data_IF_674147424161
#
_entry.id   IF_674147424161
#
_cell.length_a   1.000
_cell.length_b   1.000
_cell.length_c   1.000
_cell.angle_alpha   90.00
_cell.angle_beta   90.00
_cell.angle_gamma   90.00
#
_symmetry.space_group_name_H-M   'P 1'
#
loop_
_entity.id
_entity.type
_entity.pdbx_description
1 polymer ?
#
# COMPACT_ATOMS: atom_id res chain seq x y z
N UNK A 1 -4.54 1.65 12.41
CA UNK A 1 -5.35 1.28 11.07
C UNK A 1 -6.82 0.87 11.92
N UNK A 2 -7.84 0.65 11.37
CA UNK A 2 -9.43 0.63 12.03
C UNK A 2 -10.07 -1.03 11.51
N UNK A 3 -8.84 -2.09 11.12
CA UNK A 3 -9.16 -2.96 11.56
C UNK A 3 -10.06 -4.00 12.48
N UNK A 4 -10.89 -3.31 13.18
CA UNK A 4 -11.81 -3.70 14.22
C UNK A 4 -12.37 -4.92 14.09
N UNK A 5 -12.61 -5.87 14.90
CA UNK A 5 -13.63 -6.94 15.11
C UNK A 5 -14.82 -6.70 16.45
N UNK A 6 -15.75 -6.85 16.06
CA UNK A 6 -16.72 -6.86 14.78
C UNK A 6 -16.21 -5.33 13.86
N UNK A 7 -16.52 -5.45 12.34
CA UNK A 7 -16.25 -4.60 11.27
C UNK A 7 -17.62 -3.58 12.25
N UNK A 8 -17.30 -1.84 11.88
CA UNK A 8 -18.02 -1.03 12.31
C UNK A 8 -18.97 -1.27 10.99
N UNK A 9 -20.25 -0.48 11.85
CA UNK A 9 -21.19 -0.54 10.29
C UNK A 9 -22.01 0.87 11.22
N UNK A 10 -21.80 1.80 10.20
CA UNK A 10 -21.22 2.03 9.01
C UNK A 10 -20.02 1.77 9.20
N UNK A 11 -18.71 1.51 7.58
CA UNK A 11 -17.15 1.83 8.16
C UNK A 11 -17.31 3.37 8.11
N UNK A 12 -15.96 3.47 9.19
CA UNK A 12 -15.78 4.89 8.78
C UNK A 12 -14.91 5.60 7.67
N UNK A 13 -15.04 6.77 7.26
CA UNK A 13 -14.29 7.02 6.49
C UNK A 13 -13.03 7.23 6.87
N UNK A 14 -12.16 6.59 6.23
CA UNK A 14 -10.74 6.52 6.44
C UNK A 14 -9.80 7.78 5.98
N UNK A 15 -8.54 8.05 6.51
CA UNK A 15 -7.86 9.14 6.87
C UNK A 15 -6.92 9.54 5.56
N UNK A 16 -6.33 10.66 5.53
CA UNK A 16 -5.00 10.48 4.28
C UNK A 16 -4.25 9.77 5.33
N UNK A 17 -4.11 9.80 6.16
CA UNK A 17 -2.78 9.21 7.29
C UNK A 17 -3.14 7.79 6.95
N UNK A 18 -4.34 6.97 7.26
CA UNK A 18 -4.32 5.63 6.97
C UNK A 18 -4.49 5.30 6.04
N UNK A 19 -4.79 5.90 4.59
CA UNK A 19 -4.44 5.55 3.40
C UNK A 19 -3.26 5.45 2.98
N UNK A 20 -1.80 6.56 3.24
CA UNK A 20 -0.97 6.23 3.05
C UNK A 20 -0.20 5.07 3.90
N UNK A 21 -0.17 4.70 5.29
CA UNK A 21 0.03 3.25 6.16
C UNK A 21 -0.68 2.37 5.80
N UNK A 22 -1.90 2.40 4.91
CA UNK A 22 -2.36 1.15 3.99
C UNK A 22 -1.36 0.91 2.97
N UNK A 23 -1.14 1.95 2.38
CA UNK A 23 0.05 1.57 0.85
C UNK A 23 1.45 1.48 1.38
N UNK A 24 1.77 2.41 2.40
CA UNK A 24 3.49 1.77 3.21
C UNK A 24 3.41 0.28 2.98
N UNK A 25 2.33 -0.22 4.46
CA UNK A 25 2.32 -1.67 4.80
C UNK A 25 2.28 -2.57 3.84
N UNK A 26 1.47 -2.30 2.87
CA UNK A 26 1.17 -3.21 1.55
C UNK A 26 2.81 -3.66 0.91
N UNK A 27 3.34 -1.98 0.64
CA UNK A 27 4.86 -2.55 -0.32
C UNK A 27 5.53 -3.12 0.91
N UNK A 28 5.70 -2.47 2.40
CA UNK A 28 6.94 -3.22 3.39
C UNK A 28 6.37 -4.75 3.70
N UNK A 29 5.61 -5.40 3.87
CA UNK A 29 5.02 -6.45 3.86
C UNK A 29 5.38 -7.25 2.81
N UNK A 30 5.45 -6.96 1.42
CA UNK A 30 5.43 -7.36 0.13
C UNK A 30 7.22 -7.52 -0.11
N UNK A 31 7.85 -6.46 0.22
CA UNK A 31 9.22 -6.14 0.23
C UNK A 31 9.88 -7.47 1.31
N UNK A 32 9.23 -7.21 2.40
CA UNK A 32 9.45 -8.42 3.66
C UNK A 32 9.71 -9.59 2.81
N UNK A 33 8.60 -10.04 2.34
CA UNK A 33 8.37 -11.75 1.64
C UNK A 33 9.24 -11.90 0.42
N UNK A 34 9.24 -10.84 -0.13
CA UNK A 34 9.87 -11.25 -1.52
C UNK A 34 11.42 -10.51 -2.06
N UNK A 35 11.80 -9.45 -1.54
CA UNK A 35 13.09 -8.70 -1.59
C UNK A 35 14.23 -8.20 -0.87
N UNK A 36 13.95 -8.94 0.45
CA UNK A 36 15.35 -9.30 1.19
C UNK A 36 14.83 -8.26 2.31
N UNK A 37 13.73 -7.59 2.68
CA UNK A 37 13.83 -6.42 3.73
C UNK A 37 13.47 -7.34 4.99
N UNK A 38 13.57 -7.20 5.71
CA UNK A 38 12.89 -7.52 7.37
C UNK A 38 11.47 -8.05 7.14
N UNK A 39 11.09 -9.55 7.58
CA UNK A 39 9.98 -9.79 7.10
C UNK A 39 9.05 -9.08 8.19
N UNK A 40 7.92 -8.26 8.05
CA UNK A 40 6.75 -7.60 8.54
C UNK A 40 5.27 -7.49 7.58
N UNK A 41 4.57 -7.15 8.62
CA UNK A 41 3.03 -6.87 8.71
C UNK A 41 2.48 -5.74 8.80
N UNK A 42 1.53 -5.66 7.94
CA UNK A 42 0.84 -4.56 8.18
C UNK A 42 0.49 -4.18 9.80
N UNK A 43 0.27 -5.13 10.55
CA UNK A 43 0.44 -5.17 12.23
C UNK A 43 1.35 -4.66 12.59
N UNK A 44 2.68 -5.25 12.31
CA UNK A 44 4.06 -5.25 13.18
C UNK A 44 4.86 -4.27 12.65
N UNK A 45 4.51 -3.19 11.54
CA UNK A 45 5.60 -2.35 10.19
C UNK A 45 5.19 -0.59 11.59
N UNK A 46 6.71 -0.28 11.70
CA UNK A 46 6.39 0.77 12.32
C UNK A 46 6.40 2.07 11.37
N UNK A 47 5.09 2.62 11.84
CA UNK A 47 4.49 4.07 11.14
C UNK A 47 5.07 4.97 11.57
N UNK A 48 5.00 6.05 10.37
CA UNK A 48 5.77 7.24 9.71
C UNK A 48 4.63 8.08 11.50
N UNK A 49 5.13 8.95 12.05
CA UNK A 49 4.33 9.21 12.78
C UNK A 49 4.20 10.90 12.42
N UNK A 50 4.75 11.05 11.30
CA UNK A 50 4.27 13.17 10.76
C UNK A 50 4.12 11.91 8.77
N UNK A 51 3.49 13.59 8.25
CA UNK A 51 3.39 13.51 7.07
C UNK A 51 4.46 13.52 6.16
N UNK A 52 5.39 13.86 6.54
CA UNK A 52 6.86 13.84 5.59
C UNK A 52 7.27 12.66 5.78
N UNK A 53 7.60 12.29 7.24
CA UNK A 53 8.44 10.75 6.69
C UNK A 53 7.74 9.63 6.43
N UNK A 54 6.28 10.07 6.27
CA UNK A 54 5.20 8.99 5.93
C UNK A 54 5.63 8.78 3.79
N UNK A 55 5.51 10.01 3.68
CA UNK A 55 6.28 10.08 2.47
C UNK A 55 7.49 9.55 1.80
N UNK A 56 8.46 9.73 2.65
CA UNK A 56 9.93 9.16 2.87
C UNK A 56 9.34 7.55 2.84
N UNK A 57 8.60 7.09 3.79
CA UNK A 57 8.54 5.76 4.01
C UNK A 57 7.84 5.06 2.54
N UNK A 58 6.92 5.81 2.23
CA UNK A 58 5.96 5.47 1.19
C UNK A 58 7.56 5.66 -0.28
N UNK A 59 7.76 6.58 -0.44
CA UNK A 59 8.85 6.79 -1.86
C UNK A 59 10.50 5.12 -1.35
N UNK A 60 10.51 4.97 -0.03
CA UNK A 60 11.43 3.67 0.04
C UNK A 60 10.68 2.76 -0.23
N UNK A 61 10.30 2.10 0.42
CA UNK A 61 9.87 0.86 0.13
C UNK A 61 9.18 0.87 -1.39
N UNK A 62 8.82 2.03 -1.77
CA UNK A 62 8.17 1.66 -3.24
C UNK A 62 9.45 1.61 -3.85
N UNK A 63 10.75 2.03 -3.97
CA UNK A 63 11.42 2.05 -4.78
C UNK A 63 12.41 1.04 -4.50
N UNK A 64 12.08 0.05 -3.15
CA UNK A 64 12.95 -0.87 -3.19
C UNK A 64 11.82 -2.37 -3.83
N UNK A 65 10.46 -2.03 -3.67
CA UNK A 65 9.86 -3.25 -4.58
C UNK A 65 10.16 -3.06 -6.06
N UNK A 66 9.78 -1.43 -6.87
CA UNK A 66 10.14 -1.27 -8.53
C UNK A 66 11.57 -2.15 -8.40
N UNK A 67 12.73 -1.75 -7.89
CA UNK A 67 14.22 -2.57 -7.91
C UNK A 67 13.91 -4.12 -8.25
N UNK A 68 13.35 -4.43 -6.42
CA UNK A 68 13.04 -5.83 -6.84
C UNK A 68 12.07 -6.62 -7.68
N UNK A 69 11.21 -5.66 -8.59
CA UNK A 69 10.23 -6.25 -9.23
C UNK A 69 11.21 -6.04 -10.62
N UNK A 70 11.72 -5.02 -10.63
CA UNK A 70 13.18 -5.06 -12.12
C UNK A 70 13.90 -6.20 -12.31
N UNK A 71 14.46 -6.54 -11.11
CA UNK A 71 15.55 -7.97 -10.87
C UNK A 71 14.97 -8.94 -11.31
N UNK A 72 13.64 -9.19 -11.03
CA UNK A 72 13.33 -10.49 -11.71
C UNK A 72 12.89 -10.84 -12.96
N UNK A 73 13.47 -9.42 -14.31
CA UNK A 73 12.93 -9.76 -15.44
C UNK A 73 12.07 -10.49 -15.57
N UNK A 74 11.44 -10.58 -17.32
CA UNK A 74 10.31 -11.21 -17.82
C UNK A 74 10.28 -12.34 -17.27
N UNK A 75 11.06 -13.46 -17.25
CA UNK A 75 11.12 -14.77 -16.74
C UNK A 75 10.51 -14.55 -15.26
N UNK A 76 11.03 -14.46 -14.40
CA UNK A 76 10.34 -14.22 -12.82
C UNK A 76 9.56 -14.07 -12.38
N UNK A 77 8.90 -12.88 -14.13
CA UNK A 77 7.19 -12.42 -13.46
C UNK A 77 6.19 -13.71 -14.04
N UNK A 78 6.56 -14.81 -14.43
CA UNK A 78 5.59 -15.57 -14.99
C UNK A 78 5.76 -16.69 -13.55
N UNK A 79 6.37 -16.60 -12.85
CA UNK A 79 6.43 -18.09 -11.98
C UNK A 79 5.78 -17.82 -10.74
N UNK A 80 5.46 -18.61 -10.27
CA UNK A 80 4.00 -19.11 -9.33
C UNK A 80 4.13 -18.28 -8.07
N UNK A 81 3.24 -17.48 -7.56
CA UNK A 81 3.25 -16.07 -6.49
C UNK A 81 3.11 -17.23 -4.74
N UNK A 82 2.79 -18.23 -5.21
CA UNK A 82 2.69 -19.04 -3.93
C UNK A 82 1.82 -19.01 -3.10
N UNK A 83 1.15 -17.60 -2.80
CA UNK A 83 0.89 -17.35 -1.37
C UNK A 83 -0.40 -15.96 -1.60
N UNK A 84 -1.51 -15.98 -1.54
CA UNK A 84 -2.16 -17.14 -0.76
C UNK A 84 -2.40 -18.40 -1.85
N UNK A 85 -3.30 -19.41 -0.87
CA UNK A 85 -3.37 -20.72 -1.46
C UNK A 85 -4.35 -20.50 -2.48
N UNK A 86 -5.35 -19.64 -2.32
CA UNK A 86 -6.40 -19.11 -3.56
C UNK A 86 -5.83 -18.36 -4.88
N UNK A 87 -4.11 -17.97 -4.84
CA UNK A 87 -4.02 -17.70 -5.93
C UNK A 87 -2.49 -18.24 -6.33
N UNK A 88 -2.13 -19.26 -5.42
CA UNK A 88 -0.52 -19.71 -5.48
C UNK A 88 -0.27 -20.17 -6.54
N UNK A 89 -0.55 -20.86 -7.75
CA UNK A 89 -0.71 -20.90 -8.75
C UNK A 89 -0.74 -19.73 -10.43
N UNK A 90 -1.18 -18.43 -9.98
CA UNK A 90 -0.93 -17.14 -10.65
C UNK A 90 0.28 -17.32 -11.00
N UNK A 91 0.47 -16.26 -11.99
CA UNK A 91 2.07 -15.35 -12.05
C UNK A 91 2.22 -14.39 -11.14
N UNK A 92 3.20 -13.90 -10.84
CA UNK A 92 3.73 -13.17 -8.98
C UNK A 92 3.40 -11.98 -10.07
N UNK A 93 2.92 -11.71 -11.41
CA UNK A 93 2.86 -10.57 -12.06
C UNK A 93 1.24 -10.37 -11.82
N UNK A 94 0.62 -10.93 -12.01
CA UNK A 94 -1.00 -10.73 -10.74
C UNK A 94 -1.06 -9.88 -9.87
N UNK A 95 0.40 -10.42 -9.06
CA UNK A 95 0.19 -9.71 -7.33
C UNK A 95 0.33 -8.52 -7.76
N UNK A 96 1.30 -8.34 -8.43
CA UNK A 96 2.04 -6.74 -8.92
C UNK A 96 1.22 -5.95 -9.59
N UNK A 97 0.57 -6.56 -10.68
CA UNK A 97 -0.42 -5.98 -11.35
C UNK A 97 -1.90 -5.29 -10.15
N UNK A 98 -1.84 -6.31 -8.99
CA UNK A 98 -2.87 -5.87 -8.00
C UNK A 98 -2.53 -4.38 -7.22
N UNK A 99 -1.21 -4.80 -6.90
CA UNK A 99 -0.69 -3.50 -5.81
C UNK A 99 -0.41 -2.23 -6.77
N UNK A 100 -0.37 -2.07 -7.96
CA UNK A 100 -0.13 -0.79 -8.84
C UNK A 100 -1.97 -0.61 -8.84
N UNK A 101 -2.92 -1.96 -8.83
CA UNK A 101 -4.62 -1.40 -8.62
C UNK A 101 -4.61 -0.59 -7.43
N UNK A 102 -3.96 -1.10 -6.31
CA UNK A 102 -4.65 -0.28 -4.29
C UNK A 102 -3.56 1.12 -4.44
N UNK A 103 -2.43 0.93 -5.49
CA UNK A 103 -1.58 2.53 -5.79
C UNK A 103 -2.21 3.59 -5.99
N UNK A 104 -3.13 3.15 -7.08
CA UNK A 104 -3.54 3.86 -8.03
C UNK A 104 -4.88 4.13 -7.51
N UNK A 105 -6.05 3.02 -6.74
CA UNK A 105 -6.81 3.14 -6.68
C UNK A 105 -6.96 4.54 -4.84
N UNK A 106 -6.11 4.16 -3.88
CA UNK A 106 -5.53 4.76 -2.86
C UNK A 106 -5.36 6.15 -3.25
N UNK A 107 -4.25 6.43 -4.03
CA UNK A 107 -3.75 7.48 -4.27
C UNK A 107 -4.87 8.57 -4.99
N UNK A 108 -5.70 7.74 -5.63
CA UNK A 108 -6.96 8.96 -6.13
C UNK A 108 -7.69 9.17 -5.20
N UNK A 109 -8.28 8.54 -3.74
CA UNK A 109 -8.71 8.67 -2.79
C UNK A 109 -7.80 10.03 -2.34
N UNK A 110 -6.93 10.15 -1.49
CA UNK A 110 -5.99 10.78 -1.09
C UNK A 110 -5.64 12.02 -1.56
N UNK A 111 -5.49 12.00 -3.56
CA UNK A 111 -5.92 13.07 -3.89
C UNK A 111 -6.93 13.93 -3.66
N UNK A 112 -8.60 13.08 -4.14
CA UNK A 112 -9.53 13.76 -4.21
C UNK A 112 -10.01 14.01 -2.22
N UNK A 113 -9.24 13.78 -1.48
CA UNK A 113 -9.06 13.70 0.23
C UNK A 113 -8.26 15.62 -0.08
N UNK A 114 -7.00 15.94 -0.21
CA UNK A 114 -6.56 16.85 -0.56
C UNK A 114 -7.22 17.56 -0.97
N UNK A 115 -7.65 17.40 -2.16
CA UNK A 115 -8.45 18.45 -2.98
C UNK A 115 -9.80 19.15 -1.82
N UNK A 116 -10.94 17.75 -1.32
CA UNK A 116 -11.50 18.48 -0.59
C UNK A 116 -11.51 19.72 0.90
N UNK A 117 -10.48 19.26 1.22
CA UNK A 117 -9.79 20.09 2.18
C UNK A 117 -9.36 21.42 1.97
N UNK A 118 -8.69 21.53 0.78
CA UNK A 118 -8.47 23.08 0.51
C UNK A 118 -9.54 23.93 0.09
N UNK A 119 -10.90 23.11 -0.49
CA UNK A 119 -12.23 23.25 -0.92
C UNK A 119 -13.23 23.84 0.43
N UNK A 120 -13.05 23.07 1.27
CA UNK A 120 -14.09 23.14 2.62
C UNK A 120 -14.18 24.47 2.76
N UNK A 121 -13.13 25.41 2.40
CA UNK A 121 -12.86 27.07 3.39
C UNK A 121 -13.70 28.13 1.66
N UNK A 122 -14.02 27.54 1.10
CA UNK A 122 -14.54 28.20 0.25
C UNK A 122 -15.70 28.80 0.62
N UNK A 123 -17.05 27.74 1.12
CA UNK A 123 -18.25 28.37 1.00
C UNK A 123 -18.76 28.81 2.42
N UNK A 124 -17.35 29.46 2.97
CA UNK A 124 -17.79 30.51 4.37
C UNK A 124 -17.13 31.82 4.20
N UNK A 125 -16.95 32.07 2.85
CA UNK A 125 -16.23 33.32 2.43
C UNK A 125 -17.16 34.32 1.74
#
# INVERSE_FOLDING_TARGET
MDYAEPPHDPEPVTTIAWRLAHLIGGYASTNGKRFGRTPTTVSTFEYAGTAREALDQLDDQYNHWLTGVRNLGTSGLTEPQGEPPAFAHAPVAKLFLYSNVELIHHGAEISLLRDLYLHKGLDQR
#
